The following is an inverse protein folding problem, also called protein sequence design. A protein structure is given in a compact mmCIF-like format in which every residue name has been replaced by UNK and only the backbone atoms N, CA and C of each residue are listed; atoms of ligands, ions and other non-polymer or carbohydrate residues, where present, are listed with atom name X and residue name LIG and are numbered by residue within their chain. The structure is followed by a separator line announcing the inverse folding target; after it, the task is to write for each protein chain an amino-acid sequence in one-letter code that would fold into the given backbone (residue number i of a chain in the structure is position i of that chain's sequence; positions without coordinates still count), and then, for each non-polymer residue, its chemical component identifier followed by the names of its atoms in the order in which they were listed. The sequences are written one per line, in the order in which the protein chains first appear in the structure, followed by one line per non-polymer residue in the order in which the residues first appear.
data_IF_410763097886
#
_entry.id   IF_410763097886
#
_cell.length_a   1.000
_cell.length_b   1.000
_cell.length_c   1.000
_cell.angle_alpha   90.00
_cell.angle_beta   90.00
_cell.angle_gamma   90.00
#
_symmetry.space_group_name_H-M   'P 1'
#
loop_
_entity.id
_entity.type
_entity.pdbx_description
1 polymer ?
#
# COMPACT_ATOMS: atom_id res chain seq x y z
N UNK A 1 24.33 -12.80 7.98
CA UNK A 1 23.71 -13.79 6.59
C UNK A 1 22.10 -14.40 7.04
N UNK A 2 21.97 -14.51 8.30
CA UNK A 2 20.41 -15.16 8.36
C UNK A 2 19.29 -14.10 7.90
N UNK A 3 19.89 -12.68 8.43
CA UNK A 3 18.74 -11.90 7.87
C UNK A 3 18.78 -11.72 6.05
N UNK A 4 19.65 -11.72 5.94
CA UNK A 4 19.71 -11.60 4.17
C UNK A 4 19.31 -12.87 3.51
N UNK A 5 19.66 -13.94 4.03
CA UNK A 5 19.14 -15.55 3.57
C UNK A 5 17.82 -15.44 3.37
N UNK A 6 16.98 -15.68 5.06
CA UNK A 6 15.39 -15.11 5.39
C UNK A 6 14.80 -14.40 4.91
N UNK A 7 15.55 -13.19 4.00
CA UNK A 7 14.94 -12.04 3.58
C UNK A 7 14.82 -12.52 1.78
N UNK A 8 15.81 -13.18 1.65
CA UNK A 8 15.58 -13.70 0.02
C UNK A 8 14.79 -14.64 0.31
N UNK A 9 14.67 -15.39 1.43
CA UNK A 9 13.58 -16.94 1.20
C UNK A 9 12.53 -16.58 1.17
N UNK A 10 11.94 -15.33 2.21
CA UNK A 10 10.39 -15.03 2.21
C UNK A 10 10.07 -14.18 0.75
N UNK A 11 10.57 -13.35 0.60
CA UNK A 11 10.66 -12.05 -0.44
C UNK A 11 10.05 -12.98 -1.80
N UNK A 12 11.31 -13.64 -2.07
CA UNK A 12 11.68 -14.45 -3.67
C UNK A 12 11.31 -15.92 -3.45
N UNK A 13 11.02 -16.23 -2.49
CA UNK A 13 10.17 -18.11 -2.33
C UNK A 13 11.86 -18.99 -2.59
N UNK A 14 12.74 -18.65 -2.59
CA UNK A 14 14.08 -19.24 -2.50
C UNK A 14 15.05 -18.38 -1.96
N UNK A 15 16.26 -19.07 -0.76
CA UNK A 15 17.56 -18.15 -0.74
C UNK A 15 18.81 -19.31 -1.18
N UNK A 16 19.67 -18.44 -1.45
CA UNK A 16 21.27 -19.10 -2.45
C UNK A 16 22.22 -18.52 -1.44
N UNK A 17 23.01 -19.72 -0.45
CA UNK A 17 23.91 -19.26 -0.19
C UNK A 17 25.54 -20.28 -0.18
N UNK A 18 26.35 -20.04 -0.35
CA UNK A 18 28.01 -20.21 -0.54
C UNK A 18 28.65 -20.39 0.78
N UNK A 19 28.61 -21.50 1.46
CA UNK A 19 29.84 -22.31 2.13
C UNK A 19 31.52 -21.84 1.73
N UNK A 20 31.79 -20.92 2.54
CA UNK A 20 33.79 -20.85 2.71
C UNK A 20 34.72 -21.58 3.43
N UNK A 21 34.62 -22.95 2.69
CA UNK A 21 35.69 -23.61 3.92
C UNK A 21 36.94 -22.47 4.24
N UNK A 22 37.46 -22.79 5.82
CA UNK A 22 38.73 -22.84 5.62
C UNK A 22 40.07 -23.06 4.49
N UNK A 23 41.54 -22.46 4.44
CA UNK A 23 42.58 -22.73 3.84
C UNK A 23 42.70 -24.40 3.62
N UNK A 24 42.60 -24.67 4.69
CA UNK A 24 43.02 -26.43 5.15
C UNK A 24 41.30 -27.15 4.61
N UNK A 25 40.40 -26.88 4.20
CA UNK A 25 38.87 -27.89 3.85
C UNK A 25 38.70 -28.40 5.70
N UNK A 26 38.42 -27.80 6.51
CA UNK A 26 38.52 -28.16 7.89
C UNK A 26 37.53 -27.44 8.47
N UNK A 27 37.22 -26.45 8.30
CA UNK A 27 36.44 -25.92 8.86
C UNK A 27 35.86 -24.35 8.07
N UNK A 28 34.35 -23.63 8.59
CA UNK A 28 33.53 -23.06 7.91
C UNK A 28 34.84 -21.87 8.31
N UNK A 29 34.96 -20.85 7.73
CA UNK A 29 35.62 -19.63 7.21
C UNK A 29 34.36 -18.69 7.39
N UNK A 30 33.66 -18.89 6.53
CA UNK A 30 32.75 -18.00 6.48
C UNK A 30 31.15 -18.45 5.72
N UNK A 31 29.93 -18.11 5.35
CA UNK A 31 28.85 -18.38 4.69
C UNK A 31 27.98 -17.07 4.23
N UNK A 32 28.33 -17.23 3.01
CA UNK A 32 27.95 -16.25 2.39
C UNK A 32 26.66 -15.71 1.98
N UNK A 33 25.68 -14.90 1.42
CA UNK A 33 24.23 -14.87 0.48
C UNK A 33 24.48 -14.70 -0.67
N UNK A 34 23.78 -15.42 -1.52
CA UNK A 34 23.68 -15.15 -3.05
C UNK A 34 22.95 -14.45 -3.33
N UNK A 35 22.97 -13.83 -4.62
CA UNK A 35 21.69 -13.39 -4.89
C UNK A 35 20.95 -14.11 -6.12
N UNK A 36 19.86 -14.20 -5.02
CA UNK A 36 18.67 -15.23 -6.60
C UNK A 36 18.63 -14.90 -7.38
N UNK A 37 18.81 -13.81 -8.02
CA UNK A 37 18.34 -13.27 -9.46
C UNK A 37 19.57 -14.17 -10.31
N UNK A 38 20.30 -13.93 -9.87
CA UNK A 38 21.75 -14.63 -10.71
C UNK A 38 21.78 -15.90 -10.81
N UNK A 39 20.64 -16.71 -10.17
CA UNK A 39 21.10 -18.26 -9.76
C UNK A 39 19.95 -18.85 -10.61
N UNK A 40 20.37 -19.94 -11.27
CA UNK A 40 19.15 -20.53 -12.40
C UNK A 40 19.18 -22.33 -11.44
N UNK A 41 18.18 -23.01 -11.21
CA UNK A 41 18.26 -23.71 -10.79
C UNK A 41 18.07 -24.93 -11.72
N UNK A 42 18.87 -26.08 -12.29
CA UNK A 42 18.72 -26.71 -13.15
C UNK A 42 18.03 -27.94 -12.91
N UNK A 43 17.41 -29.21 -13.25
CA UNK A 43 17.38 -30.40 -12.81
C UNK A 43 18.33 -31.55 -13.71
N UNK A 44 18.73 -32.58 -12.83
CA UNK A 44 19.50 -33.47 -13.16
C UNK A 44 18.78 -34.53 -13.98
N UNK A 45 19.45 -36.07 -13.45
CA UNK A 45 18.73 -36.71 -14.40
C UNK A 45 17.83 -37.47 -13.33
N UNK A 46 18.16 -36.93 -12.31
CA UNK A 46 16.51 -37.46 -11.05
C UNK A 46 16.00 -36.42 -10.24
N UNK A 47 14.62 -36.55 -9.85
CA UNK A 47 13.99 -35.62 -9.93
C UNK A 47 14.33 -34.90 -8.42
N UNK A 48 15.46 -35.49 -7.39
CA UNK A 48 16.16 -34.98 -6.35
C UNK A 48 17.56 -34.69 -6.87
N UNK A 49 17.49 -34.98 -8.04
CA UNK A 49 19.29 -34.12 -8.20
C UNK A 49 19.02 -32.67 -9.12
N UNK A 50 19.23 -31.53 -9.05
CA UNK A 50 19.65 -30.40 -9.41
C UNK A 50 20.88 -29.84 -9.13
N UNK A 51 21.02 -28.87 -10.11
CA UNK A 51 22.57 -28.14 -9.96
C UNK A 51 22.12 -26.50 -10.17
N UNK A 52 23.08 -26.08 -9.72
CA UNK A 52 22.95 -24.30 -9.65
C UNK A 52 23.89 -24.03 -10.75
N UNK A 53 23.28 -22.44 -11.78
CA UNK A 53 23.92 -22.28 -12.72
C UNK A 53 23.70 -20.80 -12.76
N UNK A 54 24.82 -19.78 -12.65
CA UNK A 54 25.21 -18.14 -13.08
C UNK A 54 25.37 -17.97 -14.38
N UNK A 55 24.69 -17.02 -14.32
CA UNK A 55 25.08 -16.29 -16.20
C UNK A 55 26.57 -15.79 -15.55
N UNK A 56 27.47 -15.92 -17.12
CA UNK A 56 28.71 -15.65 -17.41
C UNK A 56 28.79 -14.41 -17.75
N UNK A 57 29.78 -13.67 -18.28
CA UNK A 57 30.02 -12.30 -18.84
C UNK A 57 29.19 -12.19 -20.19
N UNK A 58 29.05 -12.96 -20.61
CA UNK A 58 28.57 -12.97 -22.20
C UNK A 58 27.15 -13.47 -21.96
N UNK A 59 26.52 -13.94 -20.94
CA UNK A 59 25.12 -13.74 -20.47
C UNK A 59 24.53 -15.22 -20.58
N UNK A 60 25.53 -16.29 -20.83
CA UNK A 60 25.13 -17.58 -21.17
C UNK A 60 24.89 -18.48 -19.89
N UNK A 61 24.11 -19.18 -19.30
CA UNK A 61 24.34 -20.22 -18.18
C UNK A 61 25.35 -21.56 -17.95
N UNK A 62 25.53 -21.35 -17.11
CA UNK A 62 27.18 -22.18 -17.04
C UNK A 62 27.01 -22.19 -15.72
N UNK A 63 27.12 -24.03 -15.30
CA UNK A 63 26.86 -24.23 -14.25
C UNK A 63 28.27 -23.94 -12.76
N UNK A 64 27.67 -23.62 -11.51
CA UNK A 64 28.41 -22.56 -10.45
C UNK A 64 29.23 -23.98 -10.02
N UNK A 65 30.78 -23.60 -9.81
CA UNK A 65 31.63 -24.76 -9.65
C UNK A 65 30.95 -25.07 -7.77
N UNK A 66 32.22 -26.04 -7.31
CA UNK A 66 31.70 -26.55 -6.42
C UNK A 66 30.11 -26.61 -5.34
N UNK A 67 29.11 -27.92 -6.31
CA UNK A 67 27.93 -27.21 -5.83
C UNK A 67 27.60 -27.81 -4.25
N UNK A 68 28.36 -28.91 -3.89
CA UNK A 68 28.27 -29.30 -3.05
C UNK A 68 28.52 -28.33 -1.45
N UNK A 69 29.30 -27.18 -2.13
CA UNK A 69 29.24 -25.91 -1.06
C UNK A 69 28.02 -24.89 -1.06
N UNK A 70 27.23 -24.79 -2.27
CA UNK A 70 26.04 -24.34 -2.38
C UNK A 70 24.87 -24.38 -1.24
N UNK A 71 24.42 -23.77 -1.04
CA UNK A 71 23.15 -23.91 0.05
C UNK A 71 21.79 -23.37 -0.85
N UNK A 72 20.90 -24.19 -1.52
CA UNK A 72 19.84 -23.36 -2.34
C UNK A 72 18.98 -24.49 -0.91
N UNK A 73 17.51 -23.39 -0.90
CA UNK A 73 16.36 -23.45 0.41
C UNK A 73 15.02 -22.88 -0.57
N UNK A 74 14.16 -23.53 -1.55
CA UNK A 74 13.12 -23.03 -1.93
C UNK A 74 12.21 -23.62 -0.64
N UNK A 75 10.96 -22.11 -0.36
CA UNK A 75 10.12 -21.90 0.40
C UNK A 75 8.83 -22.68 0.02
N UNK A 76 8.14 -23.65 0.59
CA UNK A 76 6.75 -24.20 0.02
C UNK A 76 6.63 -24.64 -1.58
N UNK A 77 7.77 -25.45 -1.95
CA UNK A 77 7.93 -25.87 -3.28
C UNK A 77 6.84 -26.34 -3.47
N UNK A 78 6.44 -26.20 -5.03
CA UNK A 78 4.78 -26.97 -5.77
C UNK A 78 5.94 -28.48 -6.40
N UNK A 79 4.97 -29.26 -6.60
CA UNK A 79 5.02 -30.73 -6.83
C UNK A 79 5.78 -30.41 -8.30
N UNK A 80 6.69 -31.10 -8.66
CA UNK A 80 7.18 -31.00 -9.26
C UNK A 80 8.27 -29.80 -10.41
N UNK A 81 8.39 -28.86 -8.96
CA UNK A 81 9.21 -27.37 -9.24
C UNK A 81 10.05 -27.52 -8.09
N UNK A 82 11.13 -27.35 -8.78
CA UNK A 82 12.27 -26.99 -8.09
C UNK A 82 12.29 -25.83 -6.82
N UNK A 83 11.55 -25.08 -7.97
CA UNK A 83 11.14 -22.97 -7.24
C UNK A 83 10.59 -23.22 -6.60
N UNK A 84 11.34 -22.36 -5.07
CA UNK A 84 9.93 -21.83 -4.11
C UNK A 84 8.93 -20.62 -4.48
N UNK A 85 8.17 -20.79 -3.99
CA UNK A 85 6.89 -19.62 -4.05
C UNK A 85 7.12 -18.96 -2.80
N UNK A 86 7.07 -17.63 -3.66
CA UNK A 86 7.17 -16.58 -2.61
C UNK A 86 5.88 -16.06 -2.15
N UNK A 87 5.85 -16.03 -0.72
CA UNK A 87 5.00 -15.52 0.54
C UNK A 87 4.33 -14.66 -0.34
N UNK A 88 5.01 -13.67 -0.65
CA UNK A 88 4.72 -12.45 -1.18
C UNK A 88 3.46 -12.72 -2.35
N UNK A 89 3.64 -13.94 -3.03
CA UNK A 89 2.94 -13.94 -4.48
C UNK A 89 1.65 -12.86 -5.07
N UNK A 90 0.43 -13.27 -3.46
CA UNK A 90 -0.81 -13.10 -3.46
C UNK A 90 -1.37 -11.75 -2.92
N UNK A 91 0.02 -11.43 -2.23
CA UNK A 91 -0.15 -9.94 -1.88
C UNK A 91 -0.73 -8.50 -2.83
N UNK A 92 0.08 -8.82 -3.70
CA UNK A 92 -0.09 -7.43 -4.57
C UNK A 92 -1.97 -6.91 -4.92
N UNK A 93 -2.12 -8.12 -5.34
CA UNK A 93 -3.69 -7.96 -5.46
C UNK A 93 -4.42 -7.08 -4.54
N UNK A 94 -4.22 -7.30 -3.43
CA UNK A 94 -4.62 -7.13 -1.37
C UNK A 94 -4.22 -5.86 -1.37
N UNK A 95 -3.20 -5.29 -1.27
CA UNK A 95 -2.38 -4.07 -1.07
C UNK A 95 -2.58 -3.06 -2.12
N UNK A 96 -2.76 -3.78 -3.78
CA UNK A 96 -3.62 -2.38 -4.39
C UNK A 96 -4.96 -2.11 -4.35
N UNK A 97 -5.78 -3.12 -3.64
CA UNK A 97 -7.02 -2.89 -3.23
C UNK A 97 -6.92 -1.94 -2.06
N UNK A 98 -6.00 -2.18 -1.29
CA UNK A 98 -6.02 -0.94 0.26
C UNK A 98 -5.09 0.13 -0.20
N UNK A 99 -4.42 0.28 -1.03
CA UNK A 99 -4.16 1.38 -1.74
C UNK A 99 -5.43 2.34 -2.17
N UNK A 100 -6.06 1.85 -2.90
CA UNK A 100 -7.46 2.33 -3.53
C UNK A 100 -8.15 2.52 -2.65
N UNK A 101 -8.44 1.82 -1.47
CA UNK A 101 -9.57 2.39 -0.20
C UNK A 101 -8.56 3.45 0.41
N UNK A 102 -6.95 3.72 0.46
CA UNK A 102 -6.76 4.62 1.20
C UNK A 102 -6.87 5.85 0.32
N UNK A 103 -6.82 5.95 -0.91
CA UNK A 103 -6.60 7.00 -2.32
C UNK A 103 -8.26 7.40 -1.97
N UNK A 104 -9.31 6.72 -1.66
CA UNK A 104 -10.73 7.30 -1.54
C UNK A 104 -10.80 7.99 -0.21
N UNK A 105 -10.14 7.33 0.88
CA UNK A 105 -10.51 8.05 1.83
C UNK A 105 -9.47 9.81 2.01
N UNK A 106 -8.45 9.64 1.61
CA UNK A 106 -8.05 10.86 1.39
C UNK A 106 -8.86 11.95 0.77
N UNK A 107 -9.27 11.78 -0.11
CA UNK A 107 -9.82 12.05 -1.23
C UNK A 107 -11.78 12.65 -0.52
N UNK A 108 -12.05 11.94 0.66
CA UNK A 108 -13.38 11.80 1.25
C UNK A 108 -12.75 13.01 2.12
N UNK A 109 -11.93 12.97 3.01
CA UNK A 109 -11.26 13.97 3.96
C UNK A 109 -10.88 15.02 3.12
N UNK A 110 -10.27 15.13 2.03
CA UNK A 110 -10.01 16.42 0.82
C UNK A 110 -11.94 17.28 1.10
N UNK A 111 -12.59 16.01 0.68
CA UNK A 111 -14.00 16.82 0.20
C UNK A 111 -15.09 17.49 1.06
N UNK A 112 -14.52 16.12 2.77
CA UNK A 112 -15.03 17.06 3.96
C UNK A 112 -14.55 18.25 4.70
N UNK A 113 -12.98 18.36 4.14
CA UNK A 113 -12.23 19.35 4.53
C UNK A 113 -12.46 21.13 3.75
N UNK A 114 -12.79 20.66 3.10
CA UNK A 114 -13.23 21.29 1.93
C UNK A 114 -14.82 22.11 1.82
N UNK A 115 -15.51 22.37 2.76
CA UNK A 115 -17.18 22.84 2.76
C UNK A 115 -17.34 23.22 1.79
N UNK A 116 -17.57 23.27 0.47
CA UNK A 116 -18.45 23.70 -0.39
C UNK A 116 -19.86 24.62 -0.41
N UNK A 117 -19.98 25.69 -0.38
CA UNK A 117 -21.43 26.42 -0.03
C UNK A 117 -22.14 27.04 -1.41
N UNK A 118 -23.35 26.64 -1.23
CA UNK A 118 -24.27 27.16 -2.45
C UNK A 118 -24.94 28.36 -1.57
N UNK A 119 -24.60 29.33 -2.49
CA UNK A 119 -25.24 30.58 -1.55
C UNK A 119 -26.14 31.16 -2.95
N UNK A 120 -27.50 31.46 -2.52
CA UNK A 120 -29.06 31.47 -3.17
C UNK A 120 -29.68 32.49 -2.47
N UNK A 121 -29.76 33.93 -3.87
CA UNK A 121 -30.04 35.02 -2.98
C UNK A 121 -31.35 34.63 -3.95
N UNK A 122 -32.48 35.20 -3.07
CA UNK A 122 -34.12 35.60 -3.38
C UNK A 122 -34.14 36.91 -3.65
N UNK A 123 -34.57 37.65 -4.68
CA UNK A 123 -34.82 38.97 -4.43
C UNK A 123 -36.15 38.50 -4.08
N UNK A 124 -36.60 39.97 -3.02
CA UNK A 124 -37.93 40.71 -2.62
C UNK A 124 -38.81 41.62 -3.48
N UNK A 125 -39.69 41.59 -4.29
CA UNK A 125 -40.58 42.37 -4.67
C UNK A 125 -40.97 42.09 -6.44
N UNK A 126 -42.28 42.50 -7.08
CA UNK A 126 -42.52 41.94 -8.15
C UNK A 126 -42.38 42.30 -9.52
N UNK A 127 -41.56 43.38 -9.19
CA UNK A 127 -41.01 44.21 -10.47
C UNK A 127 -39.75 44.23 -10.05
N UNK A 128 -38.83 43.43 -9.88
CA UNK A 128 -37.42 43.28 -10.43
C UNK A 128 -36.60 43.08 -11.85
N UNK A 129 -36.06 44.44 -11.78
CA UNK A 129 -35.22 44.73 -12.90
C UNK A 129 -34.39 43.75 -13.05
N UNK A 130 -33.69 42.61 -13.77
CA UNK A 130 -33.36 41.67 -13.80
C UNK A 130 -31.42 41.77 -13.62
N UNK A 131 -31.52 43.40 -13.88
CA UNK A 131 -29.90 43.50 -14.33
C UNK A 131 -29.81 44.06 -12.57
N UNK A 132 -30.32 44.36 -11.79
CA UNK A 132 -29.98 44.36 -10.44
C UNK A 132 -30.27 43.04 -9.43
N UNK A 133 -31.18 42.12 -9.71
CA UNK A 133 -30.64 41.41 -9.36
C UNK A 133 -29.50 40.45 -9.69
N UNK A 134 -29.03 40.65 -10.57
CA UNK A 134 -28.04 39.86 -11.31
C UNK A 134 -26.45 40.79 -10.68
N UNK A 135 -26.41 41.94 -10.51
CA UNK A 135 -25.63 42.58 -9.90
C UNK A 135 -25.11 42.66 -8.12
N UNK A 136 -26.30 42.12 -7.47
CA UNK A 136 -26.25 41.98 -6.05
C UNK A 136 -26.26 40.48 -5.94
N UNK A 137 -26.57 39.66 -6.70
CA UNK A 137 -24.94 38.14 -6.81
C UNK A 137 -24.25 38.05 -6.56
N UNK A 138 -23.76 39.15 -7.84
CA UNK A 138 -21.87 38.93 -8.37
C UNK A 138 -21.39 39.76 -6.99
N UNK A 139 -22.33 40.77 -6.32
CA UNK A 139 -21.37 41.31 -5.11
C UNK A 139 -21.52 40.77 -4.23
N UNK A 140 -22.78 39.89 -3.87
CA UNK A 140 -22.70 38.58 -2.79
C UNK A 140 -21.88 37.39 -2.41
N UNK A 141 -21.45 37.52 -4.28
CA UNK A 141 -19.95 36.14 -4.61
C UNK A 141 -18.98 36.87 -4.61
N UNK A 142 -18.62 37.69 -4.69
CA UNK A 142 -17.46 38.55 -3.77
C UNK A 142 -16.83 38.66 -2.90
N UNK A 143 -17.82 39.08 -1.88
CA UNK A 143 -17.67 39.37 -0.19
C UNK A 143 -17.52 37.70 0.12
N UNK A 144 -18.63 37.08 -0.04
CA UNK A 144 -18.34 35.46 0.17
C UNK A 144 -17.18 34.91 -0.14
N UNK A 145 -16.25 35.33 -1.90
CA UNK A 145 -15.31 34.65 -1.54
C UNK A 145 -13.81 35.10 -1.00
N UNK A 146 -14.55 36.24 -0.41
CA UNK A 146 -13.28 37.40 0.59
C UNK A 146 -13.40 36.64 2.04
N UNK A 147 -14.70 36.68 2.00
CA UNK A 147 -14.78 36.12 3.81
C UNK A 147 -13.99 34.48 3.60
N UNK A 148 -14.27 33.45 2.96
CA UNK A 148 -13.63 32.45 2.85
C UNK A 148 -12.16 32.33 2.71
N UNK A 149 -11.49 33.45 2.06
CA UNK A 149 -9.81 33.84 1.65
C UNK A 149 -9.33 34.06 3.17
N UNK A 150 -10.46 34.95 3.77
CA UNK A 150 -9.78 35.60 5.06
C UNK A 150 -9.98 34.55 5.95
N UNK A 151 -11.15 33.52 5.90
CA UNK A 151 -11.03 31.96 7.22
C UNK A 151 -9.89 31.63 6.81
N UNK A 152 -9.70 30.82 5.57
CA UNK A 152 -8.66 29.95 5.05
C UNK A 152 -6.95 30.84 6.07
N UNK A 153 -7.15 32.07 6.11
CA UNK A 153 -5.60 32.84 6.56
C UNK A 153 -6.01 32.84 8.37
N UNK A 154 -7.33 32.09 9.08
CA UNK A 154 -7.12 32.08 10.27
C UNK A 154 -8.16 33.07 10.41
N UNK A 155 -8.30 34.03 9.83
CA UNK A 155 -9.28 34.86 10.52
C UNK A 155 -10.73 34.74 10.14
N UNK A 156 -11.84 34.97 11.54
CA UNK A 156 -12.91 34.66 11.21
C UNK A 156 -13.63 35.74 11.20
N UNK A 157 -14.63 36.20 9.89
CA UNK A 157 -15.48 37.75 9.61
C UNK A 157 -16.77 36.99 9.68
N UNK A 158 -17.75 37.54 9.95
CA UNK A 158 -19.22 37.15 9.93
C UNK A 158 -19.41 38.03 8.51
N UNK A 159 -20.16 37.33 8.11
CA UNK A 159 -21.02 37.63 7.03
C UNK A 159 -22.50 38.12 6.96
N UNK A 160 -22.93 39.52 6.65
CA UNK A 160 -24.14 40.14 6.61
C UNK A 160 -24.44 40.63 5.22
N UNK A 161 -25.72 39.80 5.17
CA UNK A 161 -26.36 40.38 3.78
C UNK A 161 -27.51 40.70 4.64
N UNK A 162 -28.56 41.63 3.49
CA UNK A 162 -29.63 42.03 3.08
C UNK A 162 -30.31 41.70 2.33
N UNK A 163 -31.10 40.87 3.09
CA UNK A 163 -32.39 40.48 1.47
C UNK A 163 -32.93 38.85 2.21
N UNK A 164 -33.50 38.06 1.47
CA UNK A 164 -33.68 36.46 1.83
C UNK A 164 -32.03 36.11 1.05
N UNK A 165 -31.48 35.38 2.03
CA UNK A 165 -30.41 34.81 1.70
C UNK A 165 -30.27 33.51 2.24
N UNK A 166 -30.19 32.35 1.19
CA UNK A 166 -29.84 30.86 2.20
C UNK A 166 -28.29 30.02 1.42
N UNK A 167 -28.03 29.71 2.37
CA UNK A 167 -26.93 29.14 2.20
C UNK A 167 -26.80 27.73 2.78
N UNK A 168 -26.31 26.74 2.01
CA UNK A 168 -26.23 25.10 2.36
C UNK A 168 -25.16 25.01 2.07
N UNK A 169 -24.28 24.59 2.96
CA UNK A 169 -23.46 23.41 2.37
C UNK A 169 -23.72 22.16 1.73
N UNK A 170 -22.52 22.27 0.40
CA UNK A 170 -22.82 21.31 -0.34
C UNK A 170 -21.90 19.93 0.10
N UNK A 171 -22.17 18.93 -0.46
CA UNK A 171 -21.02 17.78 0.10
C UNK A 171 -20.51 17.47 1.68
N UNK A 172 -21.19 18.73 2.48
CA UNK A 172 -21.27 18.22 3.91
C UNK A 172 -22.07 17.28 4.50
N UNK A 173 -22.64 16.66 3.36
CA UNK A 173 -23.46 15.19 4.67
C UNK A 173 -23.15 14.35 5.22
N UNK A 174 -21.80 14.79 6.11
CA UNK A 174 -21.61 14.04 6.72
C UNK A 174 -20.92 12.53 6.92
N UNK A 175 -20.94 12.06 5.65
CA UNK A 175 -20.79 10.76 5.31
C UNK A 175 -19.13 10.43 5.44
N UNK A 176 -18.44 10.25 6.10
CA UNK A 176 -17.47 10.24 6.53
C UNK A 176 -17.14 8.53 5.77
N UNK A 177 -16.73 8.08 4.74
CA UNK A 177 -16.90 6.71 4.61
C UNK A 177 -16.44 5.94 5.56
N UNK A 178 -17.29 4.78 6.10
CA UNK A 178 -16.53 3.62 6.68
C UNK A 178 -15.96 2.87 6.16
N UNK A 179 -14.84 3.31 6.26
CA UNK A 179 -13.72 2.75 6.01
C UNK A 179 -12.83 1.26 7.00
N UNK A 180 -12.96 1.17 7.46
CA UNK A 180 -12.28 0.28 9.14
C UNK A 180 -12.89 -1.00 8.93
N UNK A 181 -14.24 -1.27 8.37
CA UNK A 181 -14.66 -3.13 8.30
C UNK A 181 -13.97 -3.32 6.93
N UNK A 182 -14.24 -2.57 5.73
CA UNK A 182 -13.23 -2.88 4.85
C UNK A 182 -11.40 -3.37 4.90
N UNK A 183 -10.93 -2.20 5.84
CA UNK A 183 -9.50 -1.99 5.81
C UNK A 183 -9.02 -3.28 6.55
N UNK A 184 -10.04 -3.43 7.44
CA UNK A 184 -9.66 -4.94 8.31
C UNK A 184 -9.85 -5.78 8.28
N UNK A 185 -10.60 -6.44 6.84
CA UNK A 185 -10.73 -7.37 6.47
C UNK A 185 -9.42 -7.75 5.51
N UNK A 186 -9.26 -6.83 4.72
CA UNK A 186 -7.69 -6.68 3.86
C UNK A 186 -6.48 -7.20 4.86
N UNK A 187 -6.74 -6.45 5.70
CA UNK A 187 -5.54 -6.49 6.63
C UNK A 187 -5.44 -7.92 7.21
N UNK A 188 -6.65 -8.83 7.63
CA UNK A 188 -6.84 -9.65 7.94
C UNK A 188 -6.36 -10.75 6.91
N UNK A 189 -6.49 -10.51 6.16
CA UNK A 189 -6.52 -11.54 4.73
C UNK A 189 -5.15 -11.61 3.96
N UNK A 190 -4.58 -10.31 4.36
CA UNK A 190 -2.92 -10.35 4.34
C UNK A 190 -1.92 -10.99 5.14
N UNK A 191 -2.63 -11.00 6.57
CA UNK A 191 -1.74 -11.47 7.55
C UNK A 191 -2.23 -12.95 7.49
N UNK A 192 -3.16 -13.44 7.17
CA UNK A 192 -3.61 -15.01 7.13
C UNK A 192 -2.67 -15.81 5.89
N UNK A 193 -2.07 -14.96 4.63
CA UNK A 193 -1.18 -15.01 3.51
C UNK A 193 -0.27 -15.33 4.35
N UNK A 194 0.58 -14.34 5.09
CA UNK A 194 1.63 -14.90 5.85
C UNK A 194 1.75 -15.89 6.64
N UNK A 195 0.68 -16.58 7.15
CA UNK A 195 0.74 -17.57 8.05
C UNK A 195 1.59 -17.08 9.64
N UNK A 196 1.75 -15.74 9.90
CA UNK A 196 1.77 -15.27 11.13
C UNK A 196 1.13 -15.18 11.65
N UNK A 197 1.08 -15.46 13.31
CA UNK A 197 -0.21 -14.90 14.26
C UNK A 197 -0.24 -12.89 14.03
N UNK A 198 -1.59 -12.54 13.84
CA UNK A 198 -1.52 -10.87 13.58
C UNK A 198 -0.81 -10.25 14.85
N UNK A 199 -0.77 -10.57 15.81
CA UNK A 199 0.02 -9.60 17.42
C UNK A 199 1.60 -9.67 17.15
N UNK A 200 2.09 -10.90 16.01
CA UNK A 200 3.41 -10.54 15.64
C UNK A 200 3.64 -9.40 14.68
N UNK A 201 2.79 -8.95 13.74
CA UNK A 201 2.62 -7.86 13.12
C UNK A 201 1.75 -6.03 13.33
N UNK A 202 2.19 -6.56 14.91
CA UNK A 202 1.34 -5.43 15.55
C UNK A 202 -0.39 -4.80 15.76
N UNK A 203 -0.98 -6.14 15.05
CA UNK A 203 -2.13 -5.92 14.64
C UNK A 203 -2.97 -6.79 16.49
N UNK A 204 -3.63 -5.70 16.65
CA UNK A 204 -3.80 -5.73 18.14
C UNK A 204 -5.50 -6.65 18.39
N UNK A 205 -6.62 -6.12 17.52
CA UNK A 205 -7.67 -5.80 17.55
C UNK A 205 -7.87 -8.06 17.22
N UNK A 206 -7.53 -8.81 16.83
CA UNK A 206 -7.09 -10.54 16.80
C UNK A 206 -7.40 -11.28 18.01
N UNK A 207 -6.40 -10.40 19.11
CA UNK A 207 -6.22 -11.11 20.10
C UNK A 207 -7.34 -11.24 21.32
N UNK A 208 -8.08 -10.25 21.65
CA UNK A 208 -9.39 -10.12 22.34
C UNK A 208 -10.66 -10.83 22.06
N UNK A 209 -10.88 -11.59 20.60
CA UNK A 209 -11.74 -12.56 20.32
C UNK A 209 -11.74 -13.67 20.75
N UNK A 210 -10.52 -14.09 20.96
CA UNK A 210 -10.14 -15.35 21.53
C UNK A 210 -9.79 -16.00 22.83
N UNK A 211 -10.11 -15.62 23.85
CA UNK A 211 -10.02 -15.13 25.09
C UNK A 211 -11.33 -15.44 25.45
N UNK A 212 -12.26 -15.30 25.43
CA UNK A 212 -13.58 -15.29 26.07
C UNK A 212 -14.61 -16.67 25.62
#
# INVERSE_FOLDING_TARGET
FLDCYLDSLLTCGRAVGEIVPDAAGREIAAVLCGDVSQVEVHEGDSPLDFYLSGRDACGRSVPLAYQELLLFTPYQPEAGHPYGVSMLRSMPYLTGLLIKIYDAMGKNWERCGNVRFAVTYRPQGEELDRGAAQERAEQIAEEWSRAMQESRNGSVRDFVSVGDLSIKAIGADNQILDSETPVRQILEQLVAKTGLPPFMLGLSWSSTERMS
#
